data_IF_155177382705
#
_entry.id   IF_155177382705
#
_cell.length_a   1.000
_cell.length_b   1.000
_cell.length_c   1.000
_cell.angle_alpha   90.00
_cell.angle_beta   90.00
_cell.angle_gamma   90.00
#
_symmetry.space_group_name_H-M   'P 1'
#
loop_
_entity.id
_entity.type
_entity.pdbx_description
1 polymer ?
#
# COMPACT_ATOMS: atom_id res chain seq x y z
N UNK A 1 14.65 25.03 71.04
CA UNK A 1 15.93 25.39 70.98
C UNK A 1 15.74 26.58 69.90
N UNK A 2 15.46 28.06 69.99
CA UNK A 2 15.85 28.82 70.28
C UNK A 2 16.22 29.20 68.57
N UNK A 3 16.45 30.11 67.62
CA UNK A 3 15.66 31.69 68.01
C UNK A 3 15.65 32.36 66.48
N UNK A 4 14.61 32.87 65.99
CA UNK A 4 14.38 34.52 65.87
C UNK A 4 15.56 34.71 65.00
N UNK A 5 15.47 35.56 63.98
CA UNK A 5 16.37 36.72 63.67
C UNK A 5 15.92 37.50 62.64
N UNK A 6 15.37 38.70 63.16
CA UNK A 6 14.20 39.56 61.78
C UNK A 6 14.79 41.04 62.29
N UNK A 7 15.20 41.47 60.91
CA UNK A 7 15.27 43.30 60.78
C UNK A 7 15.26 43.57 59.72
N UNK A 8 14.41 44.00 59.06
CA UNK A 8 14.19 45.67 59.14
C UNK A 8 14.96 46.45 58.32
N UNK A 9 14.33 47.20 56.86
CA UNK A 9 14.20 48.29 56.94
C UNK A 9 15.09 49.05 55.65
N UNK A 10 14.58 49.22 54.74
CA UNK A 10 15.23 50.80 53.89
C UNK A 10 14.02 51.12 52.96
N UNK A 11 13.52 52.09 53.06
CA UNK A 11 12.54 52.87 52.32
C UNK A 11 13.67 53.79 51.96
N UNK A 12 13.83 53.76 50.08
CA UNK A 12 14.41 55.35 49.58
C UNK A 12 13.51 55.30 48.50
N UNK A 13 12.99 56.64 48.63
CA UNK A 13 12.19 57.15 47.08
C UNK A 13 13.16 57.83 46.60
N UNK A 14 12.80 57.82 45.30
CA UNK A 14 13.18 58.51 44.16
C UNK A 14 13.35 58.67 42.81
N UNK A 15 12.19 59.88 42.34
CA UNK A 15 11.98 60.15 41.48
C UNK A 15 11.60 59.78 40.31
N UNK A 16 10.24 60.36 39.30
CA UNK A 16 9.95 60.00 38.29
C UNK A 16 11.05 60.54 36.96
N UNK A 17 10.58 60.15 35.94
CA UNK A 17 11.25 60.57 35.07
C UNK A 17 10.33 59.82 33.52
N UNK A 18 9.37 60.41 33.27
CA UNK A 18 8.64 60.26 32.45
C UNK A 18 9.58 60.37 30.86
N UNK A 19 9.33 59.17 30.52
CA UNK A 19 9.90 58.91 28.93
C UNK A 19 9.02 58.26 28.17
N UNK A 20 8.05 59.06 27.55
CA UNK A 20 7.77 58.38 26.43
C UNK A 20 8.55 57.46 25.52
N UNK A 21 8.08 56.36 25.69
CA UNK A 21 8.88 54.94 25.06
C UNK A 21 7.59 53.91 24.03
N UNK A 22 7.06 54.47 22.94
CA UNK A 22 6.06 53.94 22.55
C UNK A 22 6.18 52.11 22.72
N UNK A 23 5.39 51.59 22.64
CA UNK A 23 5.33 50.39 23.30
C UNK A 23 5.15 49.55 21.55
N UNK A 24 5.94 49.07 21.19
CA UNK A 24 6.27 48.20 19.92
C UNK A 24 5.18 46.82 20.34
N UNK A 25 4.01 47.18 19.73
CA UNK A 25 2.88 45.93 20.22
C UNK A 25 4.09 44.81 18.98
N UNK A 26 5.06 43.72 20.33
CA UNK A 26 4.93 42.70 19.19
C UNK A 26 3.61 41.61 19.08
N UNK A 27 3.43 41.89 17.64
CA UNK A 27 2.18 41.13 16.98
C UNK A 27 2.56 39.46 16.99
N UNK A 28 1.65 39.08 17.77
CA UNK A 28 1.53 37.45 17.95
C UNK A 28 1.37 36.78 16.50
N UNK A 29 2.16 37.05 15.61
CA UNK A 29 2.13 36.26 14.55
C UNK A 29 1.91 34.74 14.82
N UNK A 30 0.52 34.39 14.63
CA UNK A 30 -0.50 33.47 14.96
C UNK A 30 0.12 32.43 13.81
N UNK A 31 0.65 31.81 14.00
CA UNK A 31 1.38 30.54 13.32
C UNK A 31 -0.18 29.80 12.92
N UNK A 32 0.14 30.29 11.24
CA UNK A 32 -0.75 29.13 10.94
C UNK A 32 -1.45 28.16 10.88
N UNK A 33 -1.95 27.22 11.41
CA UNK A 33 -2.58 25.89 11.71
C UNK A 33 -1.77 25.15 10.87
N UNK A 34 -0.50 24.17 10.87
CA UNK A 34 0.13 23.27 10.63
C UNK A 34 -1.26 22.21 9.38
N UNK A 35 -0.62 22.43 8.01
CA UNK A 35 -1.74 21.69 7.22
C UNK A 35 -1.77 20.34 8.00
N UNK A 36 -3.20 19.91 7.56
CA UNK A 36 -3.27 18.39 8.18
C UNK A 36 -2.83 17.39 7.02
N UNK A 37 -1.43 16.42 7.94
CA UNK A 37 -0.82 15.58 6.76
C UNK A 37 -2.14 14.63 6.22
N UNK A 38 -1.59 14.02 4.83
CA UNK A 38 -2.50 13.08 4.65
C UNK A 38 -2.06 11.43 4.74
N UNK A 39 -2.57 11.03 5.95
CA UNK A 39 -2.57 10.12 6.51
C UNK A 39 -3.35 8.74 5.23
N UNK A 40 -2.31 7.72 5.48
CA UNK A 40 -2.65 6.41 4.74
C UNK A 40 -2.35 5.42 5.61
N UNK A 41 -3.39 4.68 5.17
CA UNK A 41 -3.45 2.95 5.88
C UNK A 41 -2.40 2.20 4.39
N UNK A 42 -0.97 1.44 4.65
CA UNK A 42 -0.80 0.88 3.78
C UNK A 42 -0.85 -1.10 4.64
N UNK A 43 -1.32 -1.69 3.32
CA UNK A 43 -1.37 -3.10 4.20
C UNK A 43 -1.18 -4.15 3.56
N UNK A 44 -0.39 -4.91 3.82
CA UNK A 44 0.41 -6.19 3.17
C UNK A 44 -0.35 -7.31 3.79
N UNK A 45 -0.22 -7.84 2.97
CA UNK A 45 -1.20 -9.77 3.29
C UNK A 45 -0.19 -10.21 4.33
N UNK A 46 1.06 -9.76 4.79
CA UNK A 46 1.96 -10.57 5.05
C UNK A 46 3.20 -9.75 5.47
N UNK A 47 3.73 -9.53 6.27
CA UNK A 47 5.20 -8.55 6.03
C UNK A 47 6.56 -9.33 6.03
N UNK A 48 6.17 -10.95 6.37
CA UNK A 48 7.50 -11.79 5.61
C UNK A 48 7.76 -12.43 4.32
N UNK A 49 6.88 -11.65 3.48
CA UNK A 49 7.28 -11.93 1.85
C UNK A 49 8.18 -10.90 1.36
N UNK A 50 9.20 -11.72 0.92
CA UNK A 50 10.73 -10.83 0.04
C UNK A 50 9.77 -9.79 -0.77
N UNK A 51 9.00 -9.86 -1.11
CA UNK A 51 8.67 -9.55 -2.61
C UNK A 51 7.85 -8.32 -2.06
N UNK A 52 6.88 -8.28 -1.07
CA UNK A 52 6.18 -7.02 -0.89
C UNK A 52 6.64 -6.31 0.52
N UNK A 53 7.62 -7.08 1.18
CA UNK A 53 8.61 -6.52 1.92
C UNK A 53 9.60 -4.82 1.56
N UNK A 54 9.98 -5.48 0.24
CA UNK A 54 10.51 -4.43 -0.46
C UNK A 54 9.36 -3.46 -0.86
N UNK A 55 8.53 -3.93 -1.36
CA UNK A 55 7.64 -2.92 -2.15
C UNK A 55 6.66 -2.04 -0.88
N UNK A 56 6.80 -2.35 0.53
CA UNK A 56 6.75 -1.65 1.86
C UNK A 56 7.68 -0.74 1.96
N UNK A 57 8.60 -1.19 2.06
CA UNK A 57 9.88 -0.55 2.47
C UNK A 57 10.17 0.48 1.46
N UNK A 58 10.00 0.51 0.30
CA UNK A 58 10.07 1.53 -0.95
C UNK A 58 8.90 2.55 -0.62
N UNK A 59 7.62 2.52 -0.47
CA UNK A 59 6.36 3.25 0.03
C UNK A 59 6.37 3.92 1.02
N UNK A 60 7.09 3.21 2.38
CA UNK A 60 7.71 4.12 3.54
C UNK A 60 8.67 5.03 3.45
N UNK A 61 9.74 4.23 2.69
CA UNK A 61 10.98 5.58 2.18
C UNK A 61 10.30 6.63 1.39
N UNK A 62 9.50 6.63 0.16
CA UNK A 62 8.98 7.62 -0.03
C UNK A 62 7.80 8.38 0.90
N UNK A 63 7.22 8.23 1.03
CA UNK A 63 6.15 8.89 2.51
C UNK A 63 6.94 9.64 3.75
N UNK A 64 8.35 9.11 4.10
CA UNK A 64 9.23 9.70 4.98
C UNK A 64 10.03 10.77 4.43
N UNK A 65 10.12 10.78 2.99
CA UNK A 65 10.77 11.96 1.96
C UNK A 65 9.47 12.65 2.02
N UNK A 66 8.30 12.76 2.59
CA UNK A 66 7.08 13.82 2.36
C UNK A 66 6.82 14.26 4.02
N UNK A 67 7.67 13.71 5.05
CA UNK A 67 6.94 13.70 6.20
C UNK A 67 6.62 14.76 6.83
N UNK A 68 6.39 16.01 5.98
CA UNK A 68 5.81 17.42 6.26
C UNK A 68 4.37 17.35 5.92
N UNK A 69 3.93 16.36 4.56
CA UNK A 69 2.66 16.41 4.18
C UNK A 69 1.83 14.94 4.50
N UNK A 70 2.50 13.94 4.78
CA UNK A 70 2.10 12.44 4.44
C UNK A 70 2.65 11.90 5.51
N UNK A 71 1.99 10.45 6.10
CA UNK A 71 2.07 9.79 7.46
C UNK A 71 1.63 8.38 6.76
N UNK A 72 2.09 7.58 7.05
CA UNK A 72 1.72 5.91 6.66
C UNK A 72 1.40 5.32 8.09
N UNK A 73 0.56 4.50 8.11
CA UNK A 73 0.28 3.42 9.13
C UNK A 73 0.38 2.23 8.29
N UNK A 74 1.49 1.21 8.68
CA UNK A 74 1.95 -0.01 7.86
C UNK A 74 0.91 -1.02 8.90
N UNK A 75 0.22 -1.87 8.15
CA UNK A 75 -0.32 -3.00 8.44
C UNK A 75 0.41 -4.46 7.81
N UNK A 76 0.30 -5.32 8.51
CA UNK A 76 0.24 -6.93 8.77
C UNK A 76 -0.77 -7.75 8.73
N UNK A 77 -1.35 -7.91 7.30
CA UNK A 77 -2.73 -8.52 7.84
C UNK A 77 -2.08 -10.07 8.04
N UNK A 78 -1.23 -10.56 8.05
CA UNK A 78 -0.90 -12.03 8.58
C UNK A 78 -1.43 -13.29 8.33
N UNK A 79 -1.34 -12.71 6.60
CA UNK A 79 -2.59 -13.79 5.96
C UNK A 79 -3.75 -14.10 6.01
N UNK A 80 -4.40 -13.52 7.04
CA UNK A 80 -5.87 -13.85 7.39
C UNK A 80 -6.75 -12.55 6.56
N UNK A 81 -7.79 -13.02 6.32
CA UNK A 81 -8.92 -12.16 5.47
C UNK A 81 -9.90 -11.37 6.61
N UNK A 82 -9.76 -11.89 7.45
CA UNK A 82 -10.53 -11.63 8.61
C UNK A 82 -9.54 -10.46 9.61
N UNK A 83 -8.52 -10.93 9.81
CA UNK A 83 -7.33 -9.79 10.47
C UNK A 83 -7.64 -8.77 9.37
N UNK A 84 -7.16 -8.63 8.09
CA UNK A 84 -7.25 -7.60 7.33
C UNK A 84 -7.98 -6.44 7.52
N UNK A 85 -9.39 -7.29 7.73
CA UNK A 85 -10.69 -6.57 7.64
C UNK A 85 -10.85 -5.65 8.79
N UNK A 86 -10.39 -6.40 9.96
CA UNK A 86 -10.55 -5.86 11.17
C UNK A 86 -9.42 -4.61 11.82
N UNK A 87 -8.31 -4.68 10.77
CA UNK A 87 -7.74 -3.70 11.30
C UNK A 87 -7.46 -2.40 10.27
N UNK A 88 -8.27 -2.67 8.91
CA UNK A 88 -8.45 -1.94 8.27
C UNK A 88 -9.80 -0.68 8.90
N UNK A 89 -10.84 -1.86 9.34
CA UNK A 89 -11.87 -0.86 10.25
C UNK A 89 -10.96 -0.23 11.38
N UNK A 90 -9.91 -0.82 12.26
CA UNK A 90 -9.34 0.37 13.27
C UNK A 90 -8.67 1.29 13.10
N UNK A 91 -8.06 1.29 11.66
CA UNK A 91 -7.06 2.37 10.96
C UNK A 91 -8.25 3.44 10.45
N UNK A 92 -9.36 3.22 10.18
CA UNK A 92 -10.49 3.84 9.56
C UNK A 92 -10.64 4.87 10.80
N UNK A 93 -10.60 4.39 11.93
CA UNK A 93 -11.33 4.91 12.97
C UNK A 93 -10.77 6.15 13.41
N UNK A 94 -9.53 5.61 13.34
CA UNK A 94 -7.95 6.53 13.38
C UNK A 94 -8.07 7.70 12.86
N UNK A 95 -8.94 7.81 11.51
CA UNK A 95 -8.93 9.34 10.54
C UNK A 95 -8.32 8.78 9.22
N UNK A 96 -7.72 8.00 9.35
CA UNK A 96 -6.80 7.55 7.72
C UNK A 96 -7.74 8.27 6.68
N UNK A 97 -7.29 8.86 5.84
CA UNK A 97 -7.72 9.30 4.92
C UNK A 97 -8.07 8.60 3.09
N UNK A 98 -6.68 8.03 2.93
CA UNK A 98 -6.24 6.64 1.96
C UNK A 98 -5.89 5.40 2.26
N UNK A 99 -6.53 4.51 1.84
CA UNK A 99 -5.94 3.71 1.50
C UNK A 99 -4.51 2.94 0.83
N UNK A 100 -3.76 2.57 0.54
CA UNK A 100 -2.93 1.26 -0.35
C UNK A 100 -2.76 -0.10 0.18
N UNK A 101 -3.92 -0.89 -0.50
CA UNK A 101 -3.98 -2.06 -0.17
C UNK A 101 -3.27 -3.61 -0.99
N UNK A 102 -2.24 -4.77 -0.60
CA UNK A 102 -2.72 -5.79 -0.22
C UNK A 102 -3.07 -6.43 -0.32
N UNK A 103 -3.82 -7.22 -0.49
CA UNK A 103 -5.32 -8.12 -0.61
C UNK A 103 -4.32 -9.51 -0.19
N UNK A 104 -5.24 -10.00 0.95
CA UNK A 104 -5.19 -11.23 1.24
C UNK A 104 -5.45 -12.70 0.82
N UNK A 105 -6.83 -11.83 -0.17
CA UNK A 105 -7.44 -12.78 -1.02
C UNK A 105 -8.16 -11.63 -2.14
N UNK A 106 -7.69 -11.81 -3.02
CA UNK A 106 -8.73 -10.99 -4.00
C UNK A 106 -10.30 -11.20 -4.03
N UNK A 107 -10.68 -12.21 -3.92
CA UNK A 107 -12.19 -12.30 -4.15
C UNK A 107 -12.86 -11.55 -2.26
N UNK A 108 -12.13 -11.33 -1.13
CA UNK A 108 -12.76 -10.99 -0.35
C UNK A 108 -12.83 -9.46 -0.53
N UNK A 109 -12.54 -8.57 -1.69
CA UNK A 109 -12.16 -7.36 -2.33
C UNK A 109 -13.34 -6.61 -2.01
N UNK A 110 -14.96 -7.43 -2.29
CA UNK A 110 -15.73 -6.33 -1.91
C UNK A 110 -16.34 -6.12 -0.62
N UNK A 111 -16.20 -6.67 0.07
CA UNK A 111 -16.37 -6.32 1.59
C UNK A 111 -15.64 -5.17 1.98
N UNK A 112 -13.91 -4.99 1.66
CA UNK A 112 -13.46 -4.26 2.04
C UNK A 112 -13.58 -2.75 1.29
N UNK A 113 -14.40 -2.99 0.01
CA UNK A 113 -14.67 -1.84 -1.20
C UNK A 113 -15.56 -1.31 -0.54
N UNK A 114 -16.93 -2.12 -0.32
CA UNK A 114 -18.11 -1.74 0.21
C UNK A 114 -17.53 -0.29 1.79
N UNK A 115 -16.72 -1.08 2.62
CA UNK A 115 -16.51 -0.20 3.53
C UNK A 115 -15.77 1.09 3.46
N UNK A 116 -15.12 1.02 2.62
CA UNK A 116 -13.78 2.20 1.93
C UNK A 116 -14.72 2.52 1.35
N UNK A 117 -15.98 2.46 0.53
CA UNK A 117 -16.83 3.14 -0.57
C UNK A 117 -18.08 4.04 0.59
N UNK A 118 -18.46 3.46 1.70
CA UNK A 118 -19.21 4.30 2.46
C UNK A 118 -18.75 5.03 3.32
N UNK A 119 -17.28 5.10 3.26
CA UNK A 119 -16.24 6.11 4.14
C UNK A 119 -16.17 6.69 3.23
N UNK A 120 -16.41 7.37 1.74
CA UNK A 120 -15.85 7.59 1.13
C UNK A 120 -14.02 7.93 0.92
N UNK A 121 -13.38 6.82 1.27
CA UNK A 121 -11.94 7.00 1.03
C UNK A 121 -11.42 6.31 0.17
N UNK A 122 -10.60 6.86 -0.65
CA UNK A 122 -9.91 6.90 -1.81
C UNK A 122 -8.89 5.32 -1.73
N UNK A 123 -8.82 4.29 -2.34
CA UNK A 123 -7.99 3.40 -2.29
C UNK A 123 -7.18 3.00 -3.64
N UNK A 124 -6.12 2.60 -3.50
CA UNK A 124 -5.45 1.69 -4.60
C UNK A 124 -4.77 0.31 -3.84
N UNK A 125 -5.59 -0.52 -4.69
CA UNK A 125 -5.21 -2.23 -4.60
C UNK A 125 -4.11 -1.99 -5.37
N UNK A 126 -2.83 -2.85 -4.77
CA UNK A 126 -1.54 -3.30 -5.58
C UNK A 126 -1.40 -4.55 -5.84
N UNK A 127 -0.63 -5.19 -6.29
CA UNK A 127 -0.30 -7.01 -6.40
C UNK A 127 -1.32 -7.39 -7.02
N UNK A 128 -1.79 -8.05 -5.86
CA UNK A 128 -3.25 -8.82 -5.70
C UNK A 128 -4.54 -8.17 -6.48
N UNK A 129 -5.32 -8.32 -7.44
CA UNK A 129 -5.93 -7.70 -8.88
C UNK A 129 -7.14 -7.58 -7.97
N UNK A 130 -8.28 -6.87 -7.65
CA UNK A 130 -9.60 -7.41 -7.67
C UNK A 130 -10.55 -7.48 -9.10
N UNK A 131 -11.83 -8.26 -8.89
CA UNK A 131 -12.37 -8.35 -10.05
C UNK A 131 -12.41 -6.98 -11.22
N UNK A 132 -12.98 -7.01 -12.47
CA UNK A 132 -12.80 -5.83 -13.02
C UNK A 132 -14.08 -5.35 -12.85
N UNK A 133 -15.16 -5.76 -12.26
CA UNK A 133 -16.30 -5.59 -11.55
C UNK A 133 -16.23 -4.87 -10.04
N UNK A 134 -15.45 -5.51 -9.21
CA UNK A 134 -15.22 -4.98 -8.36
C UNK A 134 -14.57 -3.22 -8.61
N UNK A 135 -13.75 -3.37 -9.39
CA UNK A 135 -12.63 -2.19 -9.15
C UNK A 135 -13.65 -1.41 -10.14
N UNK A 136 -14.49 -1.48 -10.81
CA UNK A 136 -15.65 -0.56 -11.75
C UNK A 136 -16.97 -0.06 -10.83
N UNK A 137 -17.01 -0.79 -9.13
CA UNK A 137 -18.03 -0.41 -8.41
C UNK A 137 -17.88 0.71 -7.70
N UNK A 138 -16.64 1.64 -7.54
CA UNK A 138 -16.03 2.72 -7.14
C UNK A 138 -15.51 3.91 -7.55
N UNK A 139 -15.21 4.86 -8.00
CA UNK A 139 -15.14 5.74 -8.21
C UNK A 139 -13.45 6.07 -8.36
N UNK A 140 -13.41 6.06 -6.47
CA UNK A 140 -12.39 6.10 -6.15
C UNK A 140 -11.16 5.39 -5.86
N UNK A 141 -11.58 3.93 -6.43
CA UNK A 141 -10.32 2.73 -6.44
C UNK A 141 -10.03 2.70 -7.63
N UNK A 142 -8.56 2.23 -7.64
CA UNK A 142 -7.49 1.93 -8.62
C UNK A 142 -6.93 1.09 -8.41
N UNK A 143 -5.92 0.38 -9.04
CA UNK A 143 -5.38 -0.73 -8.83
C UNK A 143 -3.93 -0.17 -9.46
N UNK A 144 -2.90 -0.97 -9.22
CA UNK A 144 -1.62 -0.53 -9.74
C UNK A 144 -0.75 -2.03 -9.36
N UNK A 145 -0.61 -2.58 -10.79
CA UNK A 145 -0.01 -3.99 -10.79
C UNK A 145 -0.17 -4.09 -12.11
N UNK A 146 0.37 -5.07 -12.63
CA UNK A 146 0.63 -5.68 -14.27
C UNK A 146 -0.99 -6.25 -14.62
N UNK A 147 -0.96 -6.73 -15.46
CA UNK A 147 -2.33 -7.70 -16.24
C UNK A 147 -1.76 -8.91 -16.41
N UNK A 148 -2.36 -9.70 -15.34
CA UNK A 148 -1.93 -10.89 -15.30
C UNK A 148 -2.29 -11.45 -16.55
N UNK A 149 -3.21 -11.89 -17.25
CA UNK A 149 -3.15 -12.05 -18.61
C UNK A 149 -2.20 -12.17 -19.77
N UNK A 150 -1.58 -10.92 -19.56
CA UNK A 150 -0.55 -10.78 -20.55
C UNK A 150 0.52 -11.48 -20.02
N UNK A 151 0.98 -11.62 -18.79
CA UNK A 151 2.36 -12.39 -17.89
C UNK A 151 1.85 -13.91 -18.82
N UNK A 152 0.71 -14.59 -18.68
CA UNK A 152 0.38 -15.57 -19.15
C UNK A 152 0.76 -15.91 -20.52
N UNK A 153 0.35 -14.76 -21.28
CA UNK A 153 0.41 -15.11 -23.12
C UNK A 153 1.63 -15.03 -23.08
N UNK A 154 3.02 -13.78 -22.73
CA UNK A 154 4.17 -13.82 -23.28
C UNK A 154 4.86 -14.87 -22.66
N UNK A 155 4.51 -15.70 -21.56
CA UNK A 155 5.01 -16.70 -21.26
C UNK A 155 5.34 -17.76 -21.52
N UNK A 156 3.50 -17.99 -22.52
CA UNK A 156 3.02 -19.02 -23.68
C UNK A 156 4.47 -18.93 -24.90
N UNK A 157 4.09 -17.44 -25.17
CA UNK A 157 4.78 -17.15 -26.54
C UNK A 157 6.16 -17.47 -26.70
N UNK A 158 7.00 -17.02 -25.44
CA UNK A 158 8.17 -17.13 -25.04
C UNK A 158 8.60 -18.65 -25.31
N UNK A 159 7.73 -19.62 -24.47
CA UNK A 159 7.79 -21.37 -24.58
C UNK A 159 8.09 -21.64 -26.49
N UNK A 160 6.52 -21.10 -26.97
CA UNK A 160 6.60 -21.36 -28.31
C UNK A 160 8.08 -21.06 -29.41
N UNK A 161 8.09 -19.71 -29.04
CA UNK A 161 9.65 -19.48 -29.66
C UNK A 161 10.65 -20.81 -29.35
N UNK A 162 10.91 -20.96 -27.90
CA UNK A 162 12.52 -21.47 -27.74
C UNK A 162 11.63 -22.93 -28.35
N UNK A 163 10.88 -23.13 -28.23
CA UNK A 163 10.64 -25.00 -29.00
C UNK A 163 10.86 -25.06 -30.37
N UNK A 164 10.08 -23.82 -31.32
CA UNK A 164 10.85 -23.31 -32.77
C UNK A 164 11.88 -23.44 -33.03
N UNK A 165 13.09 -22.54 -31.97
CA UNK A 165 13.94 -22.23 -32.31
C UNK A 165 15.02 -23.34 -32.11
N UNK A 166 14.50 -24.55 -30.84
CA UNK A 166 15.34 -25.70 -30.91
C UNK A 166 14.88 -26.67 -31.19
N UNK A 167 14.90 -27.01 -31.53
CA UNK A 167 14.47 -28.49 -32.08
C UNK A 167 14.78 -29.79 -31.67
N UNK A 168 16.24 -29.57 -31.14
CA UNK A 168 16.81 -31.02 -30.10
C UNK A 168 16.28 -30.20 -28.67
N UNK A 169 15.27 -29.65 -28.30
CA UNK A 169 14.37 -29.65 -27.05
C UNK A 169 13.37 -30.85 -27.34
N UNK A 170 13.13 -31.68 -28.44
CA UNK A 170 12.06 -32.97 -28.68
C UNK A 170 13.02 -33.78 -28.58
N UNK A 171 12.70 -34.40 -27.42
CA UNK A 171 14.16 -35.37 -27.23
C UNK A 171 13.53 -36.87 -27.76
N UNK A 172 12.35 -37.15 -27.67
CA UNK A 172 11.43 -38.17 -28.27
C UNK A 172 10.83 -38.02 -29.54
N UNK A 173 10.81 -36.86 -30.27
CA UNK A 173 10.66 -36.59 -31.95
C UNK A 173 9.41 -36.77 -32.49
N UNK A 174 8.12 -36.75 -31.45
CA UNK A 174 7.10 -36.68 -31.46
C UNK A 174 6.53 -35.29 -32.16
N UNK A 175 7.31 -34.07 -31.96
CA UNK A 175 6.81 -32.98 -32.61
C UNK A 175 5.58 -32.57 -31.50
N UNK A 176 6.00 -32.82 -30.20
CA UNK A 176 4.72 -32.61 -28.78
C UNK A 176 5.74 -31.70 -27.97
N UNK A 177 5.24 -30.57 -27.23
CA UNK A 177 5.56 -30.29 -26.04
C UNK A 177 5.37 -30.67 -24.90
N UNK A 178 5.85 -31.81 -24.20
CA UNK A 178 5.97 -32.68 -22.73
C UNK A 178 6.52 -31.53 -21.96
N UNK A 179 5.52 -30.84 -20.97
CA UNK A 179 6.54 -30.33 -19.97
C UNK A 179 5.64 -30.15 -18.37
N UNK A 180 6.10 -29.76 -17.52
CA UNK A 180 5.72 -29.61 -16.09
C UNK A 180 5.64 -28.60 -15.92
N UNK A 181 4.59 -28.20 -15.53
CA UNK A 181 4.10 -26.68 -15.02
C UNK A 181 4.16 -26.49 -13.45
N UNK A 182 4.55 -25.75 -12.81
CA UNK A 182 4.72 -25.45 -11.35
C UNK A 182 3.49 -24.32 -11.23
N UNK A 183 2.47 -24.70 -10.94
CA UNK A 183 1.54 -23.33 -9.99
C UNK A 183 2.01 -23.06 -8.75
N UNK A 184 1.55 -21.08 -9.19
CA UNK A 184 1.13 -20.64 -7.48
C UNK A 184 0.85 -20.84 -6.81
N UNK A 185 0.19 -19.66 -5.60
CA UNK A 185 -0.65 -19.69 -5.06
C UNK A 185 -1.91 -20.20 -5.08
N UNK A 186 -2.94 -21.21 -5.28
CA UNK A 186 -4.06 -21.36 -5.37
C UNK A 186 -4.95 -19.85 -4.69
N UNK A 187 -5.67 -19.61 -6.30
CA UNK A 187 -6.99 -18.31 -6.38
C UNK A 187 -6.21 -17.22 -6.06
N UNK A 188 -4.95 -17.26 -6.44
CA UNK A 188 -3.60 -15.87 -6.67
C UNK A 188 -3.90 -15.58 -8.20
N UNK A 189 -4.53 -14.53 -8.61
CA UNK A 189 -5.10 -14.03 -9.46
C UNK A 189 -3.93 -14.66 -10.77
N UNK A 190 -2.19 -13.85 -10.57
CA UNK A 190 -1.71 -14.04 -11.42
C UNK A 190 -1.55 -15.69 -11.82
N UNK A 191 -1.51 -16.63 -11.04
CA UNK A 191 -0.77 -17.66 -10.72
C UNK A 191 -2.28 -18.57 -11.70
N UNK A 192 -3.33 -17.91 -11.60
CA UNK A 192 -4.90 -18.42 -12.11
C UNK A 192 -4.21 -18.15 -13.65
N UNK A 193 -4.36 -17.21 -14.33
CA UNK A 193 -4.25 -16.05 -15.41
C UNK A 193 -2.37 -17.01 -15.93
N UNK A 194 -1.73 -17.11 -15.94
CA UNK A 194 -0.30 -18.15 -15.91
C UNK A 194 -0.66 -19.29 -16.45
N UNK A 195 -1.59 -19.87 -15.10
CA UNK A 195 -1.79 -21.65 -15.73
C UNK A 195 -2.59 -21.74 -16.79
N UNK A 196 -3.62 -20.66 -16.99
CA UNK A 196 -4.40 -20.42 -17.82
C UNK A 196 -4.10 -19.95 -19.39
N UNK A 197 -3.38 -18.73 -19.29
CA UNK A 197 -3.00 -18.02 -20.66
C UNK A 197 -1.91 -18.73 -21.50
N UNK A 198 -0.80 -19.22 -20.66
CA UNK A 198 0.52 -19.67 -21.05
C UNK A 198 0.24 -21.35 -22.11
N UNK A 199 -0.96 -21.85 -21.34
CA UNK A 199 -1.41 -23.00 -22.00
C UNK A 199 -2.41 -22.79 -23.45
N UNK A 200 -2.84 -21.72 -23.25
CA UNK A 200 -3.79 -21.24 -24.42
C UNK A 200 -3.09 -20.89 -25.69
N UNK A 201 -1.65 -20.07 -25.50
CA UNK A 201 -0.72 -20.31 -26.37
C UNK A 201 -0.02 -21.03 -27.16
N UNK A 202 0.14 -21.83 -26.44
CA UNK A 202 0.74 -23.67 -26.58
C UNK A 202 0.08 -24.33 -27.57
N UNK A 203 -1.42 -24.12 -27.50
CA UNK A 203 -2.48 -24.79 -28.45
C UNK A 203 -2.32 -24.27 -29.97
N UNK A 204 -1.93 -22.91 -30.43
CA UNK A 204 -1.81 -22.56 -31.62
C UNK A 204 -0.05 -22.82 -32.17
N UNK A 205 0.52 -23.60 -31.51
CA UNK A 205 1.81 -24.32 -31.85
C UNK A 205 1.72 -25.78 -32.28
N UNK A 206 0.81 -26.42 -31.34
CA UNK A 206 0.69 -27.95 -31.39
C UNK A 206 -1.09 -28.19 -32.35
N UNK A 207 -1.07 -29.03 -33.28
CA UNK A 207 -2.03 -29.67 -33.54
C UNK A 207 -2.78 -30.29 -32.38
N UNK A 208 -3.84 -29.90 -32.31
CA UNK A 208 -5.09 -30.14 -31.04
C UNK A 208 -4.95 -31.48 -30.91
N UNK A 209 -4.21 -32.07 -29.85
CA UNK A 209 -4.30 -33.22 -29.20
C UNK A 209 -5.91 -33.49 -29.01
N UNK A 210 -6.39 -34.73 -29.76
CA UNK A 210 -7.73 -35.22 -29.94
C UNK A 210 -7.64 -35.94 -28.62
#
# INVERSE_FOLDING_TARGET
>A
MKKFGMILGSIILASALVACGEKKEEAKTEAAPAAEKLSIGLTAYKFDDNFIALFRKAFEAEAAAKADTVEVTAIDSQNSVATEKEQIEAVLEKGVKAFAINLVDASAADGIINLLKEKNIPVVFYNRKPSDEAIASYDKLYYVGIDPNAQGIAQGELIEKLWKENPDLDLNKDGVIQYVMLTGEPGHPDAVARTKYSRSEERRVGKECT
#
